data_IF_120089299821
#
_entry.id   IF_120089299821
#
_cell.length_a   1.000
_cell.length_b   1.000
_cell.length_c   1.000
_cell.angle_alpha   90.00
_cell.angle_beta   90.00
_cell.angle_gamma   90.00
#
_symmetry.space_group_name_H-M   'P 1'
#
loop_
_entity.id
_entity.type
_entity.pdbx_description
1 polymer ?
#
# COMPACT_ATOMS: atom_id res chain seq x y z
N UNK A 1 22.06 12.22 -43.40
CA UNK A 1 23.43 11.20 -43.35
C UNK A 1 22.65 10.08 -42.78
N UNK A 2 22.43 8.89 -43.44
CA UNK A 2 21.88 7.75 -42.61
C UNK A 2 23.02 7.21 -41.53
N UNK A 3 23.01 7.08 -40.87
CA UNK A 3 23.77 6.82 -39.54
C UNK A 3 23.22 6.10 -38.57
N UNK A 4 23.10 4.38 -38.77
CA UNK A 4 23.19 3.55 -38.21
C UNK A 4 22.45 3.42 -36.77
N UNK A 5 21.61 3.72 -36.13
CA UNK A 5 21.83 3.34 -34.56
C UNK A 5 20.65 2.07 -34.73
N UNK A 6 20.42 0.92 -35.60
CA UNK A 6 20.00 -0.02 -35.80
C UNK A 6 20.16 -0.97 -35.30
N UNK A 7 21.41 -0.98 -33.61
CA UNK A 7 21.93 -2.29 -33.21
C UNK A 7 22.70 -1.56 -32.20
N UNK A 8 22.09 -1.91 -30.64
CA UNK A 8 22.39 -2.01 -29.87
C UNK A 8 22.93 -0.36 -28.77
N UNK A 9 21.37 0.02 -29.01
CA UNK A 9 20.61 0.09 -27.99
C UNK A 9 20.13 -1.07 -26.94
N UNK A 10 21.57 -1.18 -26.63
CA UNK A 10 20.95 -2.42 -25.12
C UNK A 10 19.68 -2.09 -24.29
N UNK A 11 19.19 -2.85 -23.67
CA UNK A 11 18.04 -2.78 -22.91
C UNK A 11 18.63 -1.81 -21.73
N UNK A 12 19.07 -0.29 -21.87
CA UNK A 12 19.81 0.40 -20.95
C UNK A 12 18.66 0.75 -19.36
N UNK A 13 17.59 0.39 -19.96
CA UNK A 13 16.78 0.14 -18.95
C UNK A 13 15.36 -1.33 -19.51
N UNK A 14 16.27 -2.05 -18.91
CA UNK A 14 15.70 -3.63 -18.75
C UNK A 14 15.20 -2.56 -17.06
N UNK A 15 13.76 -3.05 -16.90
CA UNK A 15 13.40 -2.36 -15.99
C UNK A 15 14.19 -3.47 -14.76
N UNK A 16 14.79 -2.88 -13.77
CA UNK A 16 15.06 -3.24 -12.63
C UNK A 16 14.02 -3.15 -11.78
N UNK A 17 12.95 -4.48 -12.43
CA UNK A 17 12.44 -5.30 -10.95
C UNK A 17 13.30 -5.02 -9.95
N UNK A 18 13.96 -3.98 -9.02
CA UNK A 18 14.29 -4.19 -8.03
C UNK A 18 12.98 -4.56 -7.22
N UNK A 19 13.54 -5.88 -6.79
CA UNK A 19 12.32 -6.82 -5.85
C UNK A 19 12.49 -5.86 -4.81
N UNK A 20 11.57 -4.68 -4.58
CA UNK A 20 10.88 -4.09 -3.28
C UNK A 20 11.32 -5.60 -2.16
N UNK A 21 12.11 -5.85 -1.38
CA UNK A 21 12.31 -6.55 -0.37
C UNK A 21 12.02 -5.81 0.85
N UNK A 22 10.45 -6.27 1.03
CA UNK A 22 9.84 -5.54 1.86
C UNK A 22 10.57 -6.02 3.23
N UNK A 23 11.29 -5.20 3.80
CA UNK A 23 12.49 -5.37 4.90
C UNK A 23 11.09 -5.86 5.82
N UNK A 24 11.91 -6.44 7.11
CA UNK A 24 10.94 -6.74 8.45
C UNK A 24 10.34 -5.91 8.93
N UNK A 25 10.85 -4.86 8.96
CA UNK A 25 10.03 -3.70 9.01
C UNK A 25 8.12 -2.94 8.40
N UNK A 26 8.73 -3.22 6.84
CA UNK A 26 7.62 -3.21 6.22
C UNK A 26 6.56 -4.11 6.75
N UNK A 27 6.96 -5.28 6.63
CA UNK A 27 5.96 -6.47 7.27
C UNK A 27 5.11 -6.14 8.68
N UNK A 28 6.27 -5.53 9.86
CA UNK A 28 5.88 -4.80 10.94
C UNK A 28 4.75 -4.01 11.15
N UNK A 29 4.77 -2.83 10.32
CA UNK A 29 4.19 -1.85 9.57
C UNK A 29 2.77 -1.95 9.29
N UNK A 30 3.12 -2.83 8.36
CA UNK A 30 1.90 -3.64 7.91
C UNK A 30 0.50 -4.29 8.61
N UNK A 31 1.06 -4.86 9.92
CA UNK A 31 0.44 -6.39 10.38
C UNK A 31 -0.15 -4.61 11.41
N UNK A 32 1.26 -3.85 11.99
CA UNK A 32 0.16 -2.61 13.10
C UNK A 32 -0.69 -1.81 12.68
N UNK A 33 -0.67 -1.01 11.00
CA UNK A 33 -1.85 -0.89 10.59
C UNK A 33 -2.91 -1.44 10.29
N UNK A 34 -2.88 -2.73 9.89
CA UNK A 34 -4.12 -3.55 10.06
C UNK A 34 -5.43 -3.64 11.56
N UNK A 35 -3.79 -3.91 12.48
CA UNK A 35 -4.56 -4.15 13.98
C UNK A 35 -4.96 -2.60 14.14
N UNK A 36 -4.60 -1.70 13.63
CA UNK A 36 -5.17 -0.45 14.12
C UNK A 36 -6.17 0.14 13.31
N UNK A 37 -6.48 -0.09 11.99
CA UNK A 37 -7.32 -0.28 11.03
C UNK A 37 -8.74 -1.09 11.79
N UNK A 38 -8.51 -2.25 12.38
CA UNK A 38 -9.44 -2.83 12.72
C UNK A 38 -10.05 -2.74 13.97
N UNK A 39 -9.29 -1.84 14.94
CA UNK A 39 -9.76 -1.23 16.17
C UNK A 39 -10.51 -0.12 15.73
N UNK A 40 -10.26 0.68 14.98
CA UNK A 40 -10.87 1.65 14.46
C UNK A 40 -11.91 1.97 13.86
N UNK A 41 -12.25 0.50 12.78
CA UNK A 41 -13.32 -0.21 12.21
C UNK A 41 -14.10 -0.17 13.50
N UNK A 42 -13.89 -1.25 14.42
CA UNK A 42 -14.59 -1.56 15.74
C UNK A 42 -14.81 -0.89 16.60
N UNK A 43 -14.23 0.58 16.73
CA UNK A 43 -14.67 1.76 17.45
C UNK A 43 -15.75 2.64 16.68
N UNK A 44 -15.34 2.48 15.97
CA UNK A 44 -16.35 3.97 14.97
C UNK A 44 -18.14 2.60 14.57
N UNK A 45 -18.05 1.46 14.77
CA UNK A 45 -19.29 0.42 15.02
C UNK A 45 -19.52 0.34 16.30
N UNK A 46 -19.14 0.70 16.88
CA UNK A 46 -19.66 0.84 18.22
C UNK A 46 -19.98 2.23 18.50
N UNK A 47 -19.27 3.19 18.41
CA UNK A 47 -19.90 4.30 18.37
C UNK A 47 -20.78 4.61 17.21
N UNK A 48 -20.91 4.10 16.50
CA UNK A 48 -22.40 4.26 15.41
C UNK A 48 -23.36 3.88 16.01
N UNK A 49 -23.67 2.71 16.98
CA UNK A 49 -24.61 1.80 17.33
C UNK A 49 -25.17 3.08 18.33
N UNK A 50 -23.93 3.05 19.19
CA UNK A 50 -24.08 4.11 20.30
C UNK A 50 -24.97 5.62 20.04
N UNK A 51 -24.39 6.27 18.74
CA UNK A 51 -24.58 7.10 18.42
C UNK A 51 -25.98 7.28 17.54
N UNK A 52 -26.09 6.28 16.96
CA UNK A 52 -27.79 6.05 16.00
C UNK A 52 -28.54 5.55 17.05
N UNK A 53 -28.53 5.20 18.19
CA UNK A 53 -29.58 4.64 19.29
C UNK A 53 -29.66 6.12 19.92
N UNK A 54 -28.74 7.41 20.02
CA UNK A 54 -28.82 8.15 20.87
C UNK A 54 -29.59 9.31 19.57
N UNK A 55 -29.59 9.27 18.67
CA UNK A 55 -30.41 10.44 17.76
C UNK A 55 -31.46 9.93 17.33
N UNK A 56 -32.07 8.59 17.68
CA UNK A 56 -33.59 7.98 17.52
C UNK A 56 -33.68 8.19 18.78
N UNK A 57 -33.76 8.60 19.52
CA UNK A 57 -34.88 8.85 20.40
C UNK A 57 -34.68 10.57 20.89
#
# INVERSE_FOLDING_TARGET
MSGRQGGKLKPLKAPKKDKKDEDDDDLALKAKKKAEAEALKAAKEKGRLKNGSLVAI
#
